data_IF_958310572485
#
_entry.id   IF_958310572485
#
_cell.length_a   1.000
_cell.length_b   1.000
_cell.length_c   1.000
_cell.angle_alpha   90.00
_cell.angle_beta   90.00
_cell.angle_gamma   90.00
#
_symmetry.space_group_name_H-M   'P 1'
#
loop_
_entity.id
_entity.type
_entity.pdbx_description
1 polymer ?
#
# COMPACT_ATOMS: atom_id res chain seq x y z
N UNK A 1 31.41 -14.40 -18.98
CA UNK A 1 30.83 -13.82 -18.08
C UNK A 1 29.94 -12.64 -18.78
N UNK A 2 28.41 -12.76 -18.15
CA UNK A 2 27.47 -12.00 -18.64
C UNK A 2 27.27 -10.98 -17.62
N UNK A 3 27.77 -9.98 -18.70
CA UNK A 3 27.90 -8.44 -17.62
C UNK A 3 26.43 -8.31 -18.38
N UNK A 4 25.13 -8.36 -17.50
CA UNK A 4 23.97 -8.01 -17.58
C UNK A 4 24.13 -6.51 -17.34
N UNK A 5 23.84 -5.85 -18.73
CA UNK A 5 23.71 -4.15 -18.91
C UNK A 5 21.85 -4.42 -18.51
N UNK A 6 21.71 -4.22 -16.74
CA UNK A 6 20.39 -3.46 -16.24
C UNK A 6 20.53 -3.08 -15.61
N UNK A 7 20.76 -1.55 -15.73
CA UNK A 7 20.53 -0.50 -14.46
C UNK A 7 18.97 -1.06 -13.76
N UNK A 8 18.91 -0.55 -12.73
CA UNK A 8 17.78 -0.28 -12.02
C UNK A 8 16.62 0.32 -13.26
N UNK A 9 15.08 -0.48 -13.17
CA UNK A 9 14.08 0.46 -13.67
C UNK A 9 13.26 1.46 -13.51
N UNK A 10 14.04 2.32 -12.05
CA UNK A 10 13.81 3.57 -11.63
C UNK A 10 14.71 4.60 -12.26
N UNK A 11 14.52 5.70 -12.22
CA UNK A 11 15.50 6.97 -12.51
C UNK A 11 16.01 7.47 -11.22
N UNK A 12 17.40 7.58 -11.71
CA UNK A 12 18.48 8.58 -10.70
C UNK A 12 17.93 8.91 -9.41
N UNK A 13 16.78 9.72 -10.27
CA UNK A 13 16.13 10.63 -9.67
C UNK A 13 15.02 9.85 -7.99
N UNK A 14 14.03 8.85 -8.49
CA UNK A 14 13.69 8.37 -7.68
C UNK A 14 14.63 7.27 -6.82
N UNK A 15 15.65 7.03 -7.52
CA UNK A 15 16.19 6.23 -6.70
C UNK A 15 17.21 7.06 -5.25
N UNK A 16 17.01 8.46 -5.89
CA UNK A 16 17.65 9.70 -4.62
C UNK A 16 16.91 9.90 -4.01
N UNK A 17 15.53 9.44 -4.26
CA UNK A 17 14.09 9.61 -2.77
C UNK A 17 14.32 9.08 -2.15
N UNK A 18 14.61 7.66 -2.71
CA UNK A 18 14.35 6.79 -1.86
C UNK A 18 15.68 6.15 -0.93
N UNK A 19 17.27 7.11 -1.44
CA UNK A 19 18.44 7.28 -0.72
C UNK A 19 17.91 8.15 0.12
N UNK A 20 17.53 9.26 -0.01
CA UNK A 20 16.65 10.44 1.06
C UNK A 20 16.22 9.67 2.45
N UNK A 21 14.62 9.32 1.89
CA UNK A 21 14.26 8.58 3.22
C UNK A 21 15.16 7.38 4.15
N UNK A 22 15.90 6.93 3.58
CA UNK A 22 16.35 5.42 4.52
C UNK A 22 17.62 6.55 4.99
N UNK A 23 18.16 7.95 4.61
CA UNK A 23 18.97 8.72 5.43
C UNK A 23 18.34 9.31 6.73
N UNK A 24 16.92 9.87 6.35
CA UNK A 24 15.80 10.61 7.26
C UNK A 24 15.43 9.02 8.35
N UNK A 25 15.37 7.88 8.03
CA UNK A 25 14.85 7.07 9.18
C UNK A 25 16.15 6.46 9.97
N UNK A 26 17.28 6.88 9.62
CA UNK A 26 18.46 6.69 10.21
C UNK A 26 19.06 5.13 9.93
N UNK A 27 18.55 4.49 9.02
CA UNK A 27 19.08 3.41 8.34
C UNK A 27 20.65 3.42 7.72
N UNK A 28 21.79 4.62 8.65
CA UNK A 28 22.84 5.18 8.17
C UNK A 28 23.53 5.18 6.87
N UNK A 29 22.63 5.59 6.47
CA UNK A 29 23.10 6.63 4.48
C UNK A 29 23.70 7.44 4.67
N UNK A 30 24.86 7.32 4.95
CA UNK A 30 25.70 8.87 5.18
C UNK A 30 25.77 9.91 4.48
N UNK A 31 25.34 8.67 2.57
CA UNK A 31 25.96 10.06 1.11
C UNK A 31 24.59 9.14 0.52
N UNK A 32 23.23 10.07 0.50
CA UNK A 32 22.38 9.34 -0.28
C UNK A 32 22.44 9.33 -1.63
N UNK A 33 23.77 10.40 -2.44
CA UNK A 33 23.69 10.64 -3.55
C UNK A 33 24.36 9.20 -4.30
N UNK A 34 25.43 8.94 -3.69
CA UNK A 34 26.52 8.06 -3.57
C UNK A 34 25.42 6.42 -4.17
N UNK A 35 24.85 6.41 -2.78
CA UNK A 35 23.87 5.11 -2.68
C UNK A 35 22.54 5.31 -3.62
N UNK A 36 22.26 6.46 -4.40
CA UNK A 36 21.52 6.39 -5.64
C UNK A 36 21.92 5.92 -6.29
N UNK A 37 22.98 6.55 -7.13
CA UNK A 37 23.91 5.90 -8.10
C UNK A 37 24.27 4.48 -8.00
N UNK A 38 24.35 4.07 -7.34
CA UNK A 38 24.65 2.44 -6.55
C UNK A 38 23.62 1.46 -7.17
N UNK A 39 22.77 2.00 -6.38
CA UNK A 39 21.00 0.84 -6.63
C UNK A 39 20.90 1.25 -8.05
N UNK A 40 20.73 2.53 -8.62
CA UNK A 40 20.51 2.59 -10.02
C UNK A 40 21.50 1.98 -10.78
N UNK A 41 22.63 1.57 -10.82
CA UNK A 41 23.59 0.80 -11.69
C UNK A 41 23.21 -0.61 -11.42
N UNK A 42 23.03 -1.25 -10.47
CA UNK A 42 23.13 -2.71 -9.54
C UNK A 42 21.81 -3.16 -9.53
N UNK A 43 20.44 -2.13 -9.77
CA UNK A 43 19.08 -2.74 -9.31
C UNK A 43 18.66 -3.64 -8.39
N UNK A 44 19.78 -3.48 -7.58
CA UNK A 44 19.65 -4.49 -5.95
C UNK A 44 18.58 -3.90 -5.09
N UNK A 45 18.36 -2.62 -5.24
CA UNK A 45 17.36 -1.96 -4.50
C UNK A 45 15.38 -1.77 -5.38
N UNK A 46 15.54 -2.35 -6.45
CA UNK A 46 14.27 -2.42 -7.49
C UNK A 46 13.35 -2.88 -6.87
N UNK A 47 12.91 -3.89 -6.16
CA UNK A 47 12.05 -4.06 -4.95
C UNK A 47 11.75 -3.13 -3.92
N UNK A 48 12.26 -2.91 -3.41
CA UNK A 48 12.34 -1.80 -2.17
C UNK A 48 11.89 -0.04 -2.86
N UNK A 49 12.71 0.18 -4.43
CA UNK A 49 11.84 1.75 -4.41
C UNK A 49 10.72 1.21 -5.17
N UNK A 50 10.50 0.44 -5.54
CA UNK A 50 8.95 -0.26 -5.53
C UNK A 50 7.88 -0.21 -4.86
N UNK A 51 8.10 -0.81 -3.64
CA UNK A 51 7.28 -0.63 -2.38
C UNK A 51 7.32 1.38 -1.55
N UNK A 52 8.48 1.57 -2.09
CA UNK A 52 8.44 2.84 -1.74
C UNK A 52 7.63 3.91 -2.60
N UNK A 53 8.23 3.71 -3.57
CA UNK A 53 7.25 4.99 -4.77
C UNK A 53 5.94 4.92 -4.68
N UNK A 54 5.59 3.33 -4.96
CA UNK A 54 4.26 2.59 -5.14
C UNK A 54 4.07 1.74 -4.28
N UNK A 55 3.79 2.08 -3.03
CA UNK A 55 2.96 1.07 -1.98
C UNK A 55 1.53 0.64 -2.91
N UNK A 56 2.29 -0.31 -3.09
CA UNK A 56 0.79 -1.02 -3.32
C UNK A 56 -0.55 -0.76 -3.32
N UNK A 57 -1.35 -0.03 -4.20
CA UNK A 57 -2.26 1.09 -3.72
C UNK A 57 -2.89 0.10 -2.82
N UNK A 58 -3.89 0.98 -1.96
CA UNK A 58 -5.00 0.04 -1.63
C UNK A 58 -5.77 0.03 -2.25
N UNK A 59 -6.13 -1.45 -2.37
CA UNK A 59 -6.95 -1.49 -3.27
C UNK A 59 -8.14 -1.09 -2.59
N UNK A 60 -8.87 -0.61 -3.95
CA UNK A 60 -10.00 0.66 -3.74
C UNK A 60 -10.56 0.78 -2.50
N UNK A 61 -10.43 1.85 -1.27
CA UNK A 61 -10.58 1.24 -0.01
C UNK A 61 -11.58 0.55 0.28
N UNK A 62 -11.42 -0.55 0.56
CA UNK A 62 -12.51 -1.61 1.10
C UNK A 62 -12.42 -1.48 2.53
N UNK A 63 -12.56 -0.46 3.02
CA UNK A 63 -12.83 0.76 3.52
C UNK A 63 -14.81 1.35 2.62
N UNK A 64 -15.21 0.47 2.52
CA UNK A 64 -16.54 0.49 2.76
C UNK A 64 -17.04 0.75 4.36
N UNK A 65 -17.08 2.22 4.90
CA UNK A 65 -17.47 2.70 6.08
C UNK A 65 -18.51 2.38 6.26
N UNK A 66 -18.48 1.14 6.91
CA UNK A 66 -19.73 0.47 7.63
C UNK A 66 -20.68 1.05 8.59
N UNK A 67 -19.88 2.21 9.01
CA UNK A 67 -20.64 3.33 9.67
C UNK A 67 -21.88 3.65 9.07
N UNK A 68 -21.39 4.01 7.62
CA UNK A 68 -22.38 4.65 7.12
C UNK A 68 -23.46 3.94 6.62
N UNK A 69 -23.32 2.32 6.98
CA UNK A 69 -24.56 1.78 6.89
C UNK A 69 -25.65 1.79 7.53
N UNK A 70 -26.71 2.31 6.86
CA UNK A 70 -27.92 2.46 7.19
C UNK A 70 -28.73 0.87 7.97
N UNK A 71 -28.58 -0.70 7.74
CA UNK A 71 -28.29 -1.45 8.28
C UNK A 71 -28.00 -1.87 9.33
N UNK A 72 -26.52 -1.75 9.32
CA UNK A 72 -25.44 -2.40 10.62
C UNK A 72 -25.03 -0.96 11.46
N UNK A 73 -24.77 0.00 11.11
CA UNK A 73 -23.80 1.50 11.67
C UNK A 73 -22.90 1.12 12.24
N UNK A 74 -21.69 -0.12 11.47
CA UNK A 74 -20.69 0.27 11.69
C UNK A 74 -20.41 -1.26 12.53
N UNK A 75 -21.61 -2.23 12.95
CA UNK A 75 -20.85 -3.27 13.65
C UNK A 75 -20.64 -4.90 12.69
N UNK A 76 -21.00 -4.78 11.42
CA UNK A 76 -21.44 -5.56 10.60
C UNK A 76 -22.22 -6.63 10.75
N UNK A 77 -23.00 -6.38 11.49
CA UNK A 77 -23.96 -7.91 12.16
C UNK A 77 -25.42 -7.36 12.58
N UNK A 78 -26.64 -7.92 12.37
CA UNK A 78 -27.70 -7.50 12.18
C UNK A 78 -28.71 -8.34 13.26
N UNK A 79 -29.80 -8.12 14.06
CA UNK A 79 -30.52 -9.48 14.33
C UNK A 79 -32.09 -9.30 13.34
N UNK A 80 -32.08 -9.92 12.53
CA UNK A 80 -33.19 -9.54 11.88
C UNK A 80 -34.72 -10.33 12.23
N UNK A 81 -34.79 -11.04 14.01
CA UNK A 81 -35.62 -11.87 14.25
C UNK A 81 -35.53 -11.95 15.60
N UNK A 82 -35.08 -10.86 16.13
CA UNK A 82 -34.27 -10.44 17.11
C UNK A 82 -33.41 -11.21 18.11
N UNK A 83 -33.00 -11.34 19.38
CA UNK A 83 -31.97 -12.06 20.19
C UNK A 83 -32.45 -13.79 19.83
N UNK A 84 -33.24 -14.27 20.15
CA UNK A 84 -33.55 -15.65 19.98
C UNK A 84 -33.29 -16.09 18.88
N UNK A 85 -33.43 -15.29 17.47
CA UNK A 85 -33.14 -15.54 16.20
C UNK A 85 -31.88 -15.51 15.55
N UNK A 86 -30.59 -14.96 16.65
CA UNK A 86 -29.87 -14.70 16.42
C UNK A 86 -28.98 -13.98 15.75
N UNK A 87 -27.68 -13.77 14.96
CA UNK A 87 -27.05 -12.69 14.32
C UNK A 87 -26.74 -13.17 13.10
N UNK A 88 -27.42 -12.15 12.41
CA UNK A 88 -27.29 -12.02 10.90
C UNK A 88 -25.60 -11.23 10.41
N UNK A 89 -25.14 -11.75 9.39
CA UNK A 89 -23.89 -10.58 8.88
C UNK A 89 -24.48 -10.33 8.13
N UNK A 90 -24.26 -8.36 7.86
CA UNK A 90 -24.76 -7.74 7.03
C UNK A 90 -24.08 -7.62 6.07
N UNK A 91 -24.65 -7.81 5.05
CA UNK A 91 -24.24 -7.69 3.50
C UNK A 91 -23.51 -6.37 2.76
N UNK A 92 -23.90 -5.53 3.47
CA UNK A 92 -23.35 -4.10 3.69
C UNK A 92 -24.14 -3.95 1.87
N UNK A 93 -25.40 -4.57 0.81
CA UNK A 93 -25.92 -4.23 -0.43
C UNK A 93 -25.72 -2.55 -0.90
N UNK A 94 -26.65 -1.77 0.26
CA UNK A 94 -26.80 -0.87 -0.13
C UNK A 94 -25.29 0.68 0.05
N UNK A 95 -24.11 0.43 0.63
CA UNK A 95 -23.17 0.90 0.49
C UNK A 95 -22.02 0.23 -0.45
N UNK A 96 -22.54 -0.72 -1.00
CA UNK A 96 -21.63 -1.44 -2.21
C UNK A 96 -22.60 -0.51 -3.68
N UNK A 97 -23.41 0.46 -3.47
CA UNK A 97 -23.75 0.52 -5.21
C UNK A 97 -23.68 2.07 -5.06
N UNK A 98 -23.29 2.72 -4.10
CA UNK A 98 -22.53 3.96 -4.35
C UNK A 98 -21.38 4.38 -4.50
N UNK A 99 -20.64 3.35 -5.19
CA UNK A 99 -19.07 3.33 -5.61
C UNK A 99 -18.90 3.18 -7.13
N UNK A 100 -19.89 3.27 -8.33
CA UNK A 100 -20.29 3.16 -9.44
C UNK A 100 -20.30 4.35 -10.15
#
# INVERSE_FOLDING_TARGET
MVGVRGGSKFTIEECRKYAQHLQATGQGINNPGGYATTIHRTAEADMLIESFLRPAAPSPPSNVDISQCPDCHGTGFFYPKGVEGGVARCKHEQLRKEAE
#
